data_IF_980381348358
#
_entry.id   IF_980381348358
#
_cell.length_a   1.000
_cell.length_b   1.000
_cell.length_c   1.000
_cell.angle_alpha   90.00
_cell.angle_beta   90.00
_cell.angle_gamma   90.00
#
_symmetry.space_group_name_H-M   'P 1'
#
loop_
_entity.id
_entity.type
_entity.pdbx_description
1 polymer ?
#
# COMPACT_ATOMS: atom_id res chain seq x y z
N UNK A 1 -1.63 -15.17 -40.26
CA UNK A 1 -1.02 -15.41 -39.75
C UNK A 1 -1.42 -14.59 -38.25
N UNK A 2 -1.62 -15.40 -37.18
CA UNK A 2 -2.36 -14.63 -35.77
C UNK A 2 -1.13 -14.67 -35.23
N UNK A 3 -0.61 -12.66 -35.04
CA UNK A 3 0.86 -12.48 -34.32
C UNK A 3 -0.58 -11.70 -33.06
N UNK A 4 -0.57 -12.66 -32.12
CA UNK A 4 -0.92 -12.68 -30.61
C UNK A 4 0.81 -12.52 -30.25
N UNK A 5 1.22 -10.96 -30.36
CA UNK A 5 2.18 -10.67 -28.95
C UNK A 5 1.68 -11.15 -27.86
N UNK A 6 2.11 -12.29 -26.94
CA UNK A 6 2.01 -12.35 -25.88
C UNK A 6 2.33 -10.87 -25.26
N UNK A 7 1.30 -10.48 -24.54
CA UNK A 7 1.27 -8.97 -23.85
C UNK A 7 2.05 -10.18 -22.02
N UNK A 8 3.41 -10.88 -22.55
CA UNK A 8 4.24 -10.42 -21.40
C UNK A 8 4.95 -9.18 -20.39
N UNK A 9 3.87 -8.62 -20.46
CA UNK A 9 3.62 -7.65 -19.31
C UNK A 9 2.77 -7.66 -18.40
N UNK A 10 2.59 -8.77 -18.06
CA UNK A 10 1.97 -8.56 -16.33
C UNK A 10 2.53 -7.29 -15.38
N UNK A 11 2.02 -6.11 -16.03
CA UNK A 11 2.27 -4.60 -15.62
C UNK A 11 1.39 -5.58 -14.16
N UNK A 12 2.38 -5.47 -13.34
CA UNK A 12 1.71 -5.35 -11.86
C UNK A 12 2.05 -3.94 -11.10
N UNK A 13 0.56 -3.79 -11.26
CA UNK A 13 0.11 -2.57 -11.30
C UNK A 13 0.10 -2.06 -9.94
N UNK A 14 0.59 -3.29 -8.98
CA UNK A 14 0.60 -2.61 -7.92
C UNK A 14 2.24 -2.98 -7.38
N UNK A 15 3.02 -1.91 -7.19
CA UNK A 15 4.43 -2.17 -6.47
C UNK A 15 4.24 -3.18 -5.13
N UNK A 16 5.50 -3.74 -5.25
CA UNK A 16 5.04 -4.99 -4.35
C UNK A 16 5.74 -4.63 -2.72
N UNK A 17 4.67 -3.67 -2.48
CA UNK A 17 4.67 -3.35 -0.83
C UNK A 17 4.33 -4.23 0.35
N UNK A 18 4.79 -4.93 1.28
CA UNK A 18 4.23 -5.24 2.32
C UNK A 18 3.01 -5.02 2.96
N UNK A 19 1.83 -5.57 2.75
CA UNK A 19 0.97 -5.29 2.91
C UNK A 19 0.66 -5.77 5.06
N UNK A 20 0.57 -4.90 5.62
CA UNK A 20 0.52 -5.39 7.39
C UNK A 20 -0.58 -6.53 7.51
N UNK A 21 -0.45 -7.06 8.78
CA UNK A 21 -1.61 -8.29 8.76
C UNK A 21 -2.84 -7.32 9.54
N UNK A 22 -3.90 -7.58 9.10
CA UNK A 22 -5.36 -7.13 9.46
C UNK A 22 -5.70 -6.86 10.89
N UNK A 23 -5.42 -5.69 11.19
CA UNK A 23 -5.12 -5.30 12.47
C UNK A 23 -3.94 -4.81 13.13
N UNK A 24 -3.02 -4.86 12.20
CA UNK A 24 -1.53 -4.09 12.71
C UNK A 24 -2.35 -2.37 12.98
N UNK A 25 -1.54 -1.95 14.23
CA UNK A 25 -1.64 -0.92 14.54
C UNK A 25 -0.04 -0.49 14.33
N UNK A 26 -0.06 1.54 13.92
CA UNK A 26 0.79 2.14 13.87
C UNK A 26 0.52 3.36 14.04
N UNK A 27 2.06 4.32 14.54
CA UNK A 27 1.61 5.78 14.89
C UNK A 27 2.41 6.13 13.68
N UNK A 28 1.97 7.37 13.39
CA UNK A 28 2.18 8.39 12.15
C UNK A 28 3.69 9.32 12.67
N UNK A 29 4.61 9.07 11.71
CA UNK A 29 6.12 9.51 12.50
C UNK A 29 6.24 10.84 12.68
N UNK A 30 5.04 11.73 11.81
CA UNK A 30 4.64 13.09 11.95
C UNK A 30 4.53 13.69 12.75
N UNK A 31 2.89 13.34 13.12
CA UNK A 31 2.12 13.77 14.55
C UNK A 31 1.75 12.63 15.70
N UNK A 32 2.75 11.28 15.83
CA UNK A 32 2.27 10.89 17.03
C UNK A 32 0.85 9.89 16.76
N UNK A 33 -0.19 10.19 15.72
CA UNK A 33 -1.22 9.25 16.09
C UNK A 33 -1.38 8.16 15.58
N UNK A 34 -2.48 7.35 15.61
CA UNK A 34 -2.55 5.93 14.85
C UNK A 34 -2.92 6.42 13.64
N UNK A 35 -2.44 5.76 13.08
CA UNK A 35 -2.78 5.17 11.19
C UNK A 35 -3.92 4.14 11.08
N UNK A 36 -4.85 4.78 10.05
CA UNK A 36 -5.87 3.84 9.85
C UNK A 36 -5.28 2.46 8.69
N UNK A 37 -5.24 1.73 9.07
CA UNK A 37 -4.59 0.37 7.82
C UNK A 37 -6.17 0.06 7.11
N UNK A 38 -5.65 0.31 5.54
CA UNK A 38 -6.61 0.33 4.66
C UNK A 38 -7.06 -1.23 4.46
N UNK A 39 -7.63 -1.82 3.77
CA UNK A 39 -8.03 -2.79 3.19
C UNK A 39 -7.01 -3.37 2.02
N UNK A 40 -6.48 -4.78 2.44
CA UNK A 40 -5.14 -4.80 1.26
C UNK A 40 -6.40 -5.80 0.09
N UNK A 41 -7.43 -4.43 -0.48
CA UNK A 41 -8.13 -5.49 -1.88
C UNK A 41 -7.28 -4.75 -3.01
N UNK A 42 -7.51 -6.13 -4.22
CA UNK A 42 -7.21 -5.51 -5.56
C UNK A 42 -7.20 -4.32 -6.53
N UNK A 43 -7.84 -3.64 -5.87
CA UNK A 43 -8.34 -2.50 -6.58
C UNK A 43 -7.64 -1.12 -5.83
N UNK A 44 -7.31 -1.28 -4.84
CA UNK A 44 -6.33 -0.57 -4.24
C UNK A 44 -4.88 -0.04 -4.42
N UNK A 45 -4.88 1.08 -4.72
CA UNK A 45 -3.35 1.06 -5.27
C UNK A 45 -2.29 2.63 -4.44
N UNK A 46 -2.85 2.82 -3.12
CA UNK A 46 -2.43 3.37 -2.33
C UNK A 46 -1.04 2.34 -1.48
N UNK A 47 -1.00 3.26 -0.04
CA UNK A 47 -0.01 2.80 0.41
C UNK A 47 -1.02 2.13 2.05
N UNK A 48 -0.39 1.36 2.65
CA UNK A 48 -1.71 0.56 3.50
C UNK A 48 -1.67 1.65 4.96
N UNK A 49 -1.01 2.24 5.07
CA UNK A 49 -1.32 3.05 6.00
C UNK A 49 -1.58 4.28 6.06
N UNK A 50 -2.77 5.02 6.06
CA UNK A 50 -3.15 6.17 6.21
C UNK A 50 -3.58 7.13 7.49
N UNK A 51 -2.87 8.40 7.29
CA UNK A 51 -2.63 9.12 8.81
C UNK A 51 -3.94 10.11 8.44
N UNK A 52 -5.43 10.18 9.04
CA UNK A 52 -6.40 11.10 8.76
C UNK A 52 -5.51 12.87 9.24
N UNK A 53 -4.72 12.81 10.32
CA UNK A 53 -4.31 14.06 11.07
C UNK A 53 -3.48 14.10 10.02
N UNK A 54 -2.54 13.77 8.93
CA UNK A 54 -1.39 14.34 8.22
C UNK A 54 -2.14 14.58 6.62
N UNK A 55 -3.33 13.61 6.47
CA UNK A 55 -3.64 13.22 5.10
C UNK A 55 -2.68 12.88 3.98
N UNK A 56 -1.94 11.78 5.03
CA UNK A 56 -0.47 11.24 4.17
C UNK A 56 -0.69 9.53 4.11
N UNK A 57 0.06 9.05 2.98
CA UNK A 57 -0.01 7.67 3.22
C UNK A 57 1.18 7.34 3.08
N UNK A 58 1.62 5.84 4.28
CA UNK A 58 2.93 6.03 4.67
C UNK A 58 2.70 3.90 4.46
N UNK A 59 3.97 3.56 4.02
CA UNK A 59 4.29 1.73 3.78
C UNK A 59 4.72 1.03 4.57
N UNK A 60 4.41 0.15 5.36
CA UNK A 60 4.95 -0.68 6.39
C UNK A 60 6.66 -0.59 6.74
N UNK A 61 6.89 -0.54 4.99
CA UNK A 61 8.41 -0.10 5.49
C UNK A 61 8.74 1.44 5.82
N UNK A 62 8.52 2.41 5.82
CA UNK A 62 8.41 3.80 6.49
C UNK A 62 8.20 4.05 7.40
N UNK A 63 7.25 3.13 8.35
CA UNK A 63 6.78 3.01 9.55
C UNK A 63 7.89 1.77 10.71
N UNK A 64 7.81 0.89 9.62
CA UNK A 64 9.35 -0.26 10.66
C UNK A 64 10.93 0.60 10.92
N UNK A 65 11.19 1.83 10.09
CA UNK A 65 12.26 2.37 10.30
C UNK A 65 12.72 3.60 11.58
#
# INVERSE_FOLDING_TARGET
MSNNQELDNSVKFRPDYEWPEKGSERNCPKCEKALQLQDNVDEFYGKPWWCHSCQWQFSEEELSK
#
